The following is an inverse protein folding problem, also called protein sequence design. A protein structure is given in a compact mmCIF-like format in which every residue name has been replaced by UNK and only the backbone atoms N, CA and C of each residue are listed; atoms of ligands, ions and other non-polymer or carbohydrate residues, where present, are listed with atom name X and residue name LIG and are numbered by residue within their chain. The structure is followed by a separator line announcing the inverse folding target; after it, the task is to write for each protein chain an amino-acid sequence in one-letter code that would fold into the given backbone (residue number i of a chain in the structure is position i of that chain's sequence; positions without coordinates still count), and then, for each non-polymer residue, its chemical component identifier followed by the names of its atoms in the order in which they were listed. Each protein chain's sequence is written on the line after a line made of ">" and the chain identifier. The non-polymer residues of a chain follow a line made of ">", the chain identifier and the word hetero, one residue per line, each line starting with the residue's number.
data_IF_450404431792
#
_entry.id   IF_450404431792
#
_cell.length_a   1.000
_cell.length_b   1.000
_cell.length_c   1.000
_cell.angle_alpha   90.00
_cell.angle_beta   90.00
_cell.angle_gamma   90.00
#
_symmetry.space_group_name_H-M   'P 1'
#
loop_
_entity.id
_entity.type
_entity.pdbx_description
1 polymer ?
#
# COMPACT_ATOMS: atom_id res chain seq x y z
N UNK A 1 -8.50 3.32 -4.64
CA UNK A 1 -6.78 2.78 -4.67
C UNK A 1 -6.16 2.87 -3.49
N UNK A 2 -5.18 1.86 -3.12
CA UNK A 2 -4.42 2.15 -2.10
C UNK A 2 -3.11 1.39 -1.72
N UNK A 3 -2.02 1.98 -1.17
CA UNK A 3 -0.72 1.43 -0.34
C UNK A 3 -0.62 1.44 0.70
N UNK A 4 -0.83 0.06 1.50
CA UNK A 4 -0.53 0.08 2.95
C UNK A 4 0.74 -0.61 2.99
N UNK A 5 1.60 0.11 3.78
CA UNK A 5 2.91 -0.60 4.27
C UNK A 5 2.71 -0.98 5.98
N UNK A 6 3.41 -2.21 5.66
CA UNK A 6 3.35 -2.78 7.29
C UNK A 6 4.89 -2.79 7.74
N UNK A 7 5.16 -2.05 8.95
CA UNK A 7 6.17 -1.77 9.03
C UNK A 7 6.66 -2.14 10.64
N UNK A 8 7.59 -2.95 10.65
CA UNK A 8 7.75 -3.18 12.52
C UNK A 8 8.88 -2.68 12.45
N UNK A 9 8.98 -1.98 13.89
CA UNK A 9 10.23 -1.53 14.65
C UNK A 9 10.85 -2.72 15.39
N UNK A 10 12.09 -1.80 15.77
CA UNK A 10 13.68 -2.85 16.53
C UNK A 10 12.28 -3.59 17.62
N UNK A 11 11.53 -3.11 18.44
CA UNK A 11 10.99 -3.61 19.28
C UNK A 11 9.82 -4.80 19.08
N UNK A 12 9.88 -4.57 17.63
CA UNK A 12 8.91 -5.76 16.99
C UNK A 12 7.58 -5.17 16.63
N UNK A 13 6.90 -3.99 17.19
CA UNK A 13 5.49 -3.30 17.49
C UNK A 13 5.21 -3.31 15.57
N UNK A 14 3.92 -3.37 15.12
CA UNK A 14 3.56 -3.55 14.08
C UNK A 14 2.99 -1.35 13.68
N UNK A 15 3.35 -0.91 12.25
CA UNK A 15 3.04 0.14 12.63
C UNK A 15 2.22 0.15 11.00
N UNK A 16 1.10 0.56 10.43
CA UNK A 16 0.49 0.21 9.86
C UNK A 16 0.51 1.47 8.82
N UNK A 17 1.14 2.00 7.52
CA UNK A 17 1.13 3.02 6.48
C UNK A 17 0.74 3.50 5.84
N UNK A 18 -1.02 3.89 6.02
CA UNK A 18 -1.93 3.57 4.31
C UNK A 18 -1.74 5.11 3.73
N UNK A 19 -1.47 4.99 1.96
CA UNK A 19 -2.02 5.90 1.27
C UNK A 19 -3.19 5.73 0.18
N UNK A 20 -3.86 6.46 0.13
CA UNK A 20 -5.02 5.82 -0.57
C UNK A 20 -5.56 6.69 -2.09
N UNK A 21 -5.76 6.93 -2.92
CA UNK A 21 -6.51 7.59 -3.97
C UNK A 21 -7.65 7.47 -4.63
N UNK A 22 -8.41 8.17 -4.72
CA UNK A 22 -9.61 8.51 -5.29
C UNK A 22 -9.27 8.06 -6.96
N UNK A 23 -9.46 7.07 -7.55
CA UNK A 23 -9.80 6.86 -8.58
C UNK A 23 -10.48 5.80 -8.76
N UNK A 24 -11.57 6.38 -9.75
CA UNK A 24 -12.81 5.78 -10.32
C UNK A 24 -12.75 4.44 -11.38
N UNK A 25 -11.51 4.66 -11.91
CA UNK A 25 -10.79 3.69 -13.03
C UNK A 25 -10.76 2.17 -12.84
N UNK A 26 -11.52 1.58 -12.67
CA UNK A 26 -11.12 -0.39 -12.53
C UNK A 26 -10.37 -0.23 -13.69
N UNK A 27 -10.85 -0.20 -14.84
CA UNK A 27 -9.86 -1.22 -16.41
C UNK A 27 -9.76 -0.43 -17.02
N UNK A 28 -8.74 0.60 -17.06
CA UNK A 28 -8.42 1.67 -18.07
C UNK A 28 -8.51 1.11 -19.77
N UNK A 29 -9.22 1.15 -20.84
CA UNK A 29 -9.37 0.40 -22.10
C UNK A 29 -8.96 1.47 -22.75
N UNK A 30 -9.64 2.67 -22.65
CA UNK A 30 -9.05 3.69 -23.70
C UNK A 30 -7.52 4.79 -23.25
N UNK A 31 -7.23 5.40 -24.20
CA UNK A 31 -5.95 6.16 -24.24
C UNK A 31 -6.14 6.99 -22.62
N UNK A 32 -7.45 8.02 -22.53
CA UNK A 32 -7.44 8.84 -21.82
C UNK A 32 -7.79 8.38 -20.08
N UNK A 33 -8.40 6.93 -20.27
CA UNK A 33 -8.31 6.08 -19.07
C UNK A 33 -7.21 5.55 -18.35
N UNK A 34 -6.22 5.00 -19.52
CA UNK A 34 -5.09 4.80 -18.87
C UNK A 34 -4.12 5.74 -18.74
N UNK A 35 -4.31 7.25 -19.08
CA UNK A 35 -3.24 8.60 -18.90
C UNK A 35 -3.91 8.71 -17.15
N UNK A 36 -5.32 9.07 -17.32
CA UNK A 36 -5.97 9.36 -15.52
C UNK A 36 -5.34 7.88 -14.56
N UNK A 37 -5.41 7.02 -14.97
CA UNK A 37 -5.05 5.89 -14.05
C UNK A 37 -3.59 6.01 -13.72
N UNK A 38 -2.70 6.00 -14.60
CA UNK A 38 -1.38 6.52 -14.68
C UNK A 38 -0.65 7.68 -13.44
N UNK A 39 -1.75 8.86 -13.97
CA UNK A 39 -1.46 9.95 -13.04
C UNK A 39 -1.87 9.64 -11.46
N UNK A 40 -2.90 8.88 -11.06
CA UNK A 40 -3.67 8.59 -10.18
C UNK A 40 -2.60 7.67 -8.97
N UNK A 41 -1.75 6.25 -9.83
CA UNK A 41 -0.90 5.87 -9.78
C UNK A 41 0.56 6.40 -9.32
N UNK A 42 0.62 7.15 -10.02
CA UNK A 42 1.95 8.33 -9.64
C UNK A 42 2.04 9.12 -8.10
N UNK A 43 0.02 9.99 -8.54
CA UNK A 43 -0.07 10.79 -6.93
C UNK A 43 0.16 9.75 -5.84
N UNK A 44 -0.42 8.72 -5.81
CA UNK A 44 -0.92 7.31 -4.82
C UNK A 44 0.68 6.80 -4.51
N UNK A 45 1.73 6.87 -5.13
CA UNK A 45 3.27 6.48 -5.04
C UNK A 45 3.70 7.71 -4.06
N UNK A 46 3.69 8.85 -4.52
CA UNK A 46 4.16 10.20 -4.15
C UNK A 46 3.40 10.24 -2.74
N UNK A 47 2.23 10.25 -2.82
CA UNK A 47 1.56 10.72 -0.66
C UNK A 47 2.30 8.83 -0.15
N UNK A 48 2.34 8.17 -0.66
CA UNK A 48 2.74 7.22 0.07
C UNK A 48 4.69 7.40 0.13
N UNK A 49 5.22 7.71 -0.38
CA UNK A 49 6.73 8.39 -0.28
C UNK A 49 7.17 9.13 1.05
N UNK A 50 5.78 10.24 0.69
CA UNK A 50 5.53 10.99 1.88
C UNK A 50 5.91 10.50 3.31
N UNK A 51 4.41 9.72 3.19
CA UNK A 51 4.36 9.40 4.56
C UNK A 51 5.29 8.04 5.33
N UNK A 52 6.00 7.30 4.28
CA UNK A 52 6.79 5.97 4.35
C UNK A 52 8.75 6.54 5.09
N UNK A 53 8.61 8.22 4.35
CA UNK A 53 10.24 8.67 4.69
C UNK A 53 10.40 8.40 6.04
N UNK A 54 9.52 8.76 7.24
CA UNK A 54 10.34 9.37 8.37
C UNK A 54 10.59 7.51 8.70
N UNK A 55 10.13 6.56 8.27
CA UNK A 55 10.45 5.29 8.79
C UNK A 55 12.17 4.54 7.82
N UNK A 56 12.51 5.33 6.82
CA UNK A 56 13.47 4.87 6.23
C UNK A 56 14.69 5.31 6.97
N UNK A 57 14.41 4.39 8.37
CA UNK A 57 15.89 4.40 9.43
C UNK A 57 16.16 3.01 9.55
N UNK A 58 17.04 2.66 10.29
CA UNK A 58 17.05 1.34 10.74
C UNK A 58 16.76 0.97 11.48
N UNK A 59 15.63 1.39 12.31
CA UNK A 59 14.92 1.04 13.44
C UNK A 59 14.11 0.36 12.98
N UNK A 60 13.29 0.03 11.28
CA UNK A 60 11.95 -0.02 10.87
C UNK A 60 12.40 -0.69 9.44
N UNK A 61 11.50 -1.83 9.29
CA UNK A 61 11.86 -2.61 8.20
C UNK A 61 10.45 -3.02 7.82
N UNK A 62 9.74 -2.96 6.28
CA UNK A 62 8.67 -3.14 5.75
C UNK A 62 8.52 -4.56 5.87
N UNK A 63 7.74 -5.14 6.56
CA UNK A 63 7.21 -6.79 6.43
C UNK A 63 6.55 -7.09 5.58
N UNK A 64 5.16 -6.07 5.28
CA UNK A 64 4.58 -6.73 3.66
C UNK A 64 4.16 -5.26 2.99
N UNK A 65 3.95 -5.04 1.93
CA UNK A 65 2.77 -3.81 1.18
C UNK A 65 1.87 -5.07 0.70
N UNK A 66 0.46 -4.15 1.09
CA UNK A 66 -0.73 -4.22 0.96
C UNK A 66 -1.13 -3.47 -0.22
N UNK A 67 -1.94 -3.63 -1.75
CA UNK A 67 -2.34 -3.19 -2.32
C UNK A 67 -3.57 -3.73 -3.33
N UNK A 68 -4.29 -2.75 -4.11
CA UNK A 68 -4.85 -2.81 -5.01
C UNK A 68 -4.83 -2.49 -6.89
N UNK A 69 -3.49 -2.17 -6.55
CA UNK A 69 -3.11 -1.80 -7.87
C UNK A 69 -1.87 -2.93 -8.42
N UNK A 70 -2.64 -3.65 -9.33
CA UNK A 70 -1.68 -4.87 -10.15
C UNK A 70 -0.71 -4.38 -10.41
N UNK A 71 -0.25 -2.92 -11.04
CA UNK A 71 1.00 -2.22 -11.84
C UNK A 71 1.78 -2.12 -10.46
N UNK A 72 0.91 -1.85 -8.82
CA UNK A 72 2.46 -1.81 -7.86
C UNK A 72 2.48 -2.75 -6.94
N UNK A 73 1.42 -3.89 -7.19
CA UNK A 73 1.85 -5.00 -6.94
C UNK A 73 2.99 -5.49 -7.36
N UNK A 74 3.51 -5.60 -9.04
CA UNK A 74 4.26 -6.36 -9.18
C UNK A 74 5.78 -5.61 -9.34
N UNK A 75 5.34 -4.59 -9.02
CA UNK A 75 6.86 -3.63 -8.92
C UNK A 75 7.26 -4.08 -7.34
N UNK A 76 6.49 -3.83 -6.09
CA UNK A 76 6.81 -4.43 -5.08
C UNK A 76 7.20 -5.32 -4.78
N UNK A 77 6.54 -6.35 -5.19
CA UNK A 77 6.76 -7.98 -5.18
C UNK A 77 8.29 -7.96 -5.17
N UNK A 78 9.44 -7.41 -6.51
CA UNK A 78 10.90 -7.87 -6.83
C UNK A 78 11.63 -7.20 -5.29
N UNK A 79 10.97 -6.55 -4.35
CA UNK A 79 11.74 -6.15 -3.11
C UNK A 79 11.16 -6.17 -1.60
N UNK A 80 9.70 -6.89 -2.21
CA UNK A 80 9.14 -6.84 -0.29
C UNK A 80 8.07 -8.06 -0.72
N UNK A 81 7.55 -8.75 0.38
CA UNK A 81 6.70 -9.82 0.41
C UNK A 81 5.37 -8.37 0.24
N UNK A 82 4.29 -8.80 -1.20
CA UNK A 82 3.20 -7.78 -1.64
C UNK A 82 2.22 -8.40 -1.78
N UNK A 83 1.14 -8.57 -1.26
CA UNK A 83 -0.06 -9.14 -1.26
C UNK A 83 -1.62 -8.01 -1.86
N UNK A 84 -2.41 -8.81 -3.27
CA UNK A 84 -2.99 -8.08 -3.73
C UNK A 84 -4.72 -7.86 -2.63
N UNK A 85 -4.73 -6.84 -2.28
CA UNK A 85 -5.80 -6.77 -1.44
C UNK A 85 -6.74 -5.69 -2.05
N UNK A 86 -8.41 -5.92 -2.13
CA UNK A 86 -8.93 -5.14 -2.23
C UNK A 86 -9.65 -3.54 -1.37
N UNK A 87 -9.29 -2.59 -1.57
CA UNK A 87 -9.41 -1.44 -0.78
C UNK A 87 -11.02 -2.08 -0.07
N UNK A 88 -12.13 -2.31 -0.26
CA UNK A 88 -12.65 -2.51 0.53
C UNK A 88 -12.52 -3.71 2.17
N UNK A 89 -11.69 -4.43 2.09
CA UNK A 89 -10.94 -5.29 2.62
C UNK A 89 -9.79 -4.97 3.42
N UNK A 90 -8.68 -3.82 3.15
CA UNK A 90 -7.98 -3.41 3.61
C UNK A 90 -7.47 -3.41 5.37
N UNK A 91 -8.52 -2.59 5.80
CA UNK A 91 -8.37 -2.60 7.07
C UNK A 91 -9.12 -3.85 7.79
N UNK A 92 -9.57 -4.62 7.29
CA UNK A 92 -9.84 -6.13 8.28
C UNK A 92 -8.46 -6.90 7.92
N UNK A 93 -7.98 -6.84 7.65
CA UNK A 93 -6.22 -7.78 6.75
C UNK A 93 -5.25 -6.56 7.54
N UNK A 94 -5.32 -5.71 7.56
CA UNK A 94 -4.44 -4.50 8.72
C UNK A 94 -4.68 -5.33 10.15
N UNK A 95 -5.51 -5.32 10.54
CA UNK A 95 -6.35 -5.92 11.89
C UNK A 95 -5.82 -7.17 12.38
N UNK A 96 -6.32 -8.08 11.31
CA UNK A 96 -5.72 -9.50 11.68
C UNK A 96 -4.25 -9.79 11.50
N UNK A 97 -3.43 -8.89 10.25
CA UNK A 97 -1.97 -8.70 10.79
C UNK A 97 -0.96 -8.51 11.86
N UNK A 98 -1.91 -7.32 12.24
CA UNK A 98 -1.33 -6.53 13.77
C UNK A 98 -2.14 -7.09 15.22
N UNK A 99 -2.59 -8.28 14.85
CA UNK A 99 -3.16 -9.05 15.93
C UNK A 99 -4.04 -8.46 16.73
N UNK A 100 -5.18 -6.99 16.23
CA UNK A 100 -5.87 -6.68 16.70
C UNK A 100 -7.12 -7.87 16.97
N UNK A 101 -7.07 -8.46 17.73
CA UNK A 101 -8.79 -9.69 18.29
C UNK A 101 -10.16 -8.25 17.85
N UNK A 102 -11.09 -8.99 17.08
CA UNK A 102 -12.22 -8.24 17.83
C UNK A 102 -12.39 -8.68 18.77
N UNK A 103 -12.40 -7.71 19.43
CA UNK A 103 -13.08 -7.45 21.03
C UNK A 103 -14.56 -7.38 20.95
#
# INVERSE_FOLDING_TARGET
>A
MHITAIIKNRQGEKIAVKATANCDIIFPTDIASKMKYALYTNKLLADYMVKIKKYANKDHAIEQILTDNPILLNEFSKHYEAHFIPEACVDEEINKVMGVAKG
#
